data_IF_870707227094
#
_entry.id   IF_870707227094
#
_cell.length_a   1.000
_cell.length_b   1.000
_cell.length_c   1.000
_cell.angle_alpha   90.00
_cell.angle_beta   90.00
_cell.angle_gamma   90.00
#
_symmetry.space_group_name_H-M   'P 1'
#
loop_
_entity.id
_entity.type
_entity.pdbx_description
1 polymer ?
#
# COMPACT_ATOMS: atom_id res chain seq x y z
N UNK A 1 10.90 -12.30 -9.48
CA UNK A 1 11.79 -10.94 -9.14
C UNK A 1 10.63 -10.47 -8.03
N UNK A 2 11.33 -9.78 -7.10
CA UNK A 2 10.55 -9.13 -6.04
C UNK A 2 10.23 -7.67 -6.68
N UNK A 3 9.29 -7.71 -7.35
CA UNK A 3 8.88 -7.05 -7.89
C UNK A 3 7.96 -5.42 -6.61
N UNK A 4 8.27 -4.43 -6.39
CA UNK A 4 7.94 -3.04 -5.65
C UNK A 4 7.04 -3.09 -6.80
N UNK A 5 5.68 -2.70 -5.97
CA UNK A 5 4.72 -2.20 -6.33
C UNK A 5 4.15 -1.24 -5.46
N UNK A 6 3.70 0.13 -6.10
CA UNK A 6 2.92 0.97 -5.12
C UNK A 6 1.99 1.82 -5.35
N UNK A 7 1.22 2.21 -4.29
CA UNK A 7 -0.04 1.77 -3.96
C UNK A 7 -0.70 3.36 -3.47
N UNK A 8 -1.58 4.33 -4.09
CA UNK A 8 -2.09 5.33 -3.25
C UNK A 8 -3.18 5.53 -3.68
N UNK A 9 -3.42 5.47 -1.67
CA UNK A 9 -5.35 5.37 -0.99
C UNK A 9 -4.88 7.12 -1.20
N UNK A 10 -6.50 7.57 -1.55
CA UNK A 10 -7.31 8.47 -0.99
C UNK A 10 -7.76 8.01 0.61
N UNK A 11 -6.97 7.90 1.34
CA UNK A 11 -7.41 7.86 2.54
C UNK A 11 -8.30 9.23 3.35
N UNK A 12 -9.34 9.17 3.74
CA UNK A 12 -10.13 10.05 3.74
C UNK A 12 -9.49 10.64 5.48
N UNK A 13 -8.86 11.89 5.15
CA UNK A 13 -8.30 12.74 6.62
C UNK A 13 -7.43 12.37 7.51
N UNK A 14 -6.23 12.42 6.76
CA UNK A 14 -5.18 12.13 8.05
C UNK A 14 -5.66 13.91 9.19
N UNK A 15 -5.49 12.79 10.25
CA UNK A 15 -5.67 13.34 11.40
C UNK A 15 -4.51 13.81 11.78
N UNK A 16 -4.38 15.26 12.59
CA UNK A 16 -3.33 15.74 12.90
C UNK A 16 -3.69 15.89 14.27
N UNK A 17 -3.01 15.54 15.70
CA UNK A 17 -2.92 15.70 16.89
C UNK A 17 -0.98 16.83 17.09
N UNK A 18 -1.85 17.76 18.36
CA UNK A 18 -0.61 17.95 18.76
C UNK A 18 -0.90 18.45 20.11
N UNK A 19 0.23 18.16 20.84
CA UNK A 19 -0.65 17.78 22.59
C UNK A 19 0.32 20.09 23.14
N UNK A 20 0.42 19.69 24.89
CA UNK A 20 0.50 20.76 25.31
C UNK A 20 2.23 21.13 24.89
N UNK A 21 2.98 19.96 24.79
CA UNK A 21 4.75 20.25 24.65
C UNK A 21 4.98 20.10 23.15
N UNK A 22 3.49 20.94 22.10
CA UNK A 22 4.10 20.94 20.70
C UNK A 22 4.97 19.79 20.00
N UNK A 23 4.70 18.75 20.62
CA UNK A 23 4.50 17.45 19.77
C UNK A 23 3.52 16.91 18.84
N UNK A 24 3.83 17.01 17.46
CA UNK A 24 2.84 16.77 16.67
C UNK A 24 2.72 15.00 15.95
N UNK A 25 1.87 14.74 15.94
CA UNK A 25 0.90 13.37 15.63
C UNK A 25 0.48 13.30 13.86
N UNK A 26 0.86 12.52 13.12
CA UNK A 26 -0.34 12.34 12.20
C UNK A 26 -0.78 10.96 12.20
N UNK A 27 -2.13 11.07 12.33
CA UNK A 27 -2.79 9.12 12.21
C UNK A 27 -3.61 9.46 10.72
N UNK A 28 -3.80 7.94 10.85
CA UNK A 28 -4.41 8.10 9.29
C UNK A 28 -4.26 6.15 8.80
N UNK A 29 -4.95 6.07 7.31
CA UNK A 29 -5.30 4.55 7.71
C UNK A 29 -4.19 4.41 5.83
N UNK A 30 -3.06 3.46 6.09
CA UNK A 30 -2.31 3.58 4.54
C UNK A 30 -3.11 2.47 3.61
N UNK A 31 -4.16 1.90 4.66
CA UNK A 31 -4.88 0.36 3.86
C UNK A 31 -5.79 0.30 4.79
N UNK A 32 -7.16 0.03 3.59
CA UNK A 32 -8.29 -0.66 3.78
C UNK A 32 -8.57 -1.64 3.47
N UNK A 33 -9.28 -2.63 4.36
CA UNK A 33 -9.43 -3.96 4.02
C UNK A 33 -10.65 -4.28 3.24
N UNK A 34 -10.45 -5.13 2.17
CA UNK A 34 -11.70 -5.74 1.18
C UNK A 34 -12.26 -4.26 0.45
N UNK A 35 -11.82 -3.61 0.38
CA UNK A 35 -11.93 -2.00 -0.12
C UNK A 35 -11.26 -2.08 -1.67
N UNK A 36 -12.11 -2.66 -2.99
CA UNK A 36 -11.69 -2.69 -4.31
C UNK A 36 -10.82 -1.40 -4.77
N UNK A 37 -10.14 -1.37 -5.19
CA UNK A 37 -9.23 -0.32 -5.98
C UNK A 37 -10.28 0.22 -7.34
N UNK A 38 -9.75 1.47 -8.08
CA UNK A 38 -10.06 1.92 -9.44
C UNK A 38 -10.42 0.82 -10.27
N UNK A 39 -10.86 0.36 -11.44
CA UNK A 39 -10.09 -0.04 -12.42
C UNK A 39 -9.28 -0.24 -13.01
N UNK A 40 -8.10 -0.84 -12.86
CA UNK A 40 -7.02 -1.06 -13.06
C UNK A 40 -6.26 -1.68 -14.08
N UNK A 41 -4.66 -1.44 -15.03
CA UNK A 41 -4.69 -2.35 -15.66
C UNK A 41 -5.16 -1.79 -17.29
N UNK A 42 -3.83 -1.72 -18.12
CA UNK A 42 -3.98 -1.28 -19.31
C UNK A 42 -4.34 -1.96 -20.42
N UNK A 43 -4.07 -3.65 -20.67
CA UNK A 43 -4.72 -4.86 -21.23
C UNK A 43 -6.07 -5.73 -20.83
N UNK A 44 -6.23 -5.83 -19.84
CA UNK A 44 -7.07 -6.05 -18.70
C UNK A 44 -7.56 -5.94 -17.74
N UNK A 45 -8.39 -4.61 -17.84
CA UNK A 45 -9.28 -4.37 -16.59
C UNK A 45 -9.30 -5.31 -15.52
N UNK A 46 -8.93 -4.90 -14.17
CA UNK A 46 -9.40 -5.67 -12.96
C UNK A 46 -9.37 -4.31 -12.45
N UNK A 47 -9.78 -5.12 -10.37
CA UNK A 47 -9.78 -4.31 -9.57
C UNK A 47 -8.80 -4.86 -8.81
N UNK A 48 -8.05 -4.47 -7.30
CA UNK A 48 -7.56 -5.04 -6.40
C UNK A 48 -8.14 -4.51 -5.02
N UNK A 49 -7.71 -5.82 -3.75
CA UNK A 49 -8.09 -5.23 -2.54
C UNK A 49 -7.23 -5.89 -1.79
N UNK A 50 -7.03 -5.08 -0.71
CA UNK A 50 -6.01 -6.37 0.20
C UNK A 50 -6.98 -7.01 1.59
N UNK A 51 -6.87 -8.28 1.81
CA UNK A 51 -6.83 -9.16 2.62
C UNK A 51 -7.02 -8.49 4.22
N UNK A 52 -7.76 -8.52 5.21
CA UNK A 52 -7.30 -8.30 6.28
C UNK A 52 -5.89 -9.32 6.67
N UNK A 53 -4.88 -8.91 7.70
CA UNK A 53 -3.44 -9.69 8.04
C UNK A 53 -2.67 -9.55 6.37
N UNK A 54 -3.05 -8.83 5.59
CA UNK A 54 -2.09 -9.08 4.25
C UNK A 54 -0.67 -9.26 4.81
N UNK A 55 -0.69 -7.94 5.66
CA UNK A 55 0.64 -6.97 5.91
C UNK A 55 1.25 -7.70 7.68
N UNK A 56 0.27 -8.32 8.15
CA UNK A 56 0.62 -8.91 10.00
C UNK A 56 2.20 -9.90 9.49
N UNK A 57 3.02 -10.43 9.07
CA UNK A 57 4.52 -10.99 8.70
C UNK A 57 5.07 -9.50 8.33
N UNK A 58 5.17 -8.88 7.78
CA UNK A 58 6.22 -8.11 7.55
C UNK A 58 6.26 -6.90 8.98
N UNK A 59 4.86 -6.26 9.26
CA UNK A 59 4.90 -5.58 10.66
C UNK A 59 5.90 -5.92 11.52
N UNK A 60 5.51 -7.31 11.83
CA UNK A 60 6.92 -7.84 12.86
C UNK A 60 8.07 -7.98 12.78
N UNK A 61 8.25 -8.31 11.28
CA UNK A 61 10.10 -8.88 10.88
C UNK A 61 10.82 -7.70 10.12
N UNK A 62 10.18 -6.53 9.85
CA UNK A 62 11.07 -5.51 8.83
C UNK A 62 10.47 -4.17 9.56
N UNK A 63 11.33 -3.61 9.31
CA UNK A 63 11.24 -1.92 9.49
C UNK A 63 11.19 -0.99 8.04
N UNK A 64 9.57 -0.65 8.22
CA UNK A 64 9.19 0.10 7.71
C UNK A 64 9.60 1.59 7.91
N UNK A 65 9.54 2.68 6.86
CA UNK A 65 9.52 4.08 6.75
C UNK A 65 8.78 4.98 6.57
N UNK A 66 7.78 6.09 6.90
CA UNK A 66 6.97 6.89 7.08
C UNK A 66 7.67 8.08 5.77
N UNK A 67 7.63 8.36 4.59
CA UNK A 67 9.05 9.26 3.70
C UNK A 67 7.53 10.31 3.33
N UNK A 68 8.03 11.43 2.59
CA UNK A 68 7.72 12.13 1.79
C UNK A 68 7.22 12.20 0.45
N UNK A 69 6.35 12.03 -0.34
CA UNK A 69 6.31 11.16 -1.88
C UNK A 69 6.84 10.38 -2.73
N UNK A 70 7.11 9.35 -1.28
CA UNK A 70 8.06 8.03 -1.84
C UNK A 70 9.19 8.26 -1.94
N UNK A 71 10.31 9.47 -1.25
CA UNK A 71 11.55 10.12 -1.71
C UNK A 71 12.41 9.74 -0.38
N UNK A 72 13.26 8.74 -0.55
CA UNK A 72 13.75 7.73 -0.04
C UNK A 72 15.14 8.64 0.72
N UNK A 73 15.34 9.65 0.23
CA UNK A 73 15.58 10.75 1.01
C UNK A 73 15.16 12.04 1.69
N UNK A 74 13.72 11.77 2.00
CA UNK A 74 13.16 12.48 2.42
C UNK A 74 12.17 11.76 3.74
N UNK A 75 13.05 10.80 4.89
CA UNK A 75 12.51 10.12 5.78
C UNK A 75 11.70 10.90 6.71
N UNK A 76 10.44 10.51 7.49
CA UNK A 76 9.82 11.46 8.24
C UNK A 76 9.88 10.80 9.96
N UNK A 77 9.78 9.33 9.60
CA UNK A 77 9.59 8.21 10.63
C UNK A 77 9.95 6.55 10.35
N UNK A 78 10.31 6.04 11.11
CA UNK A 78 10.51 4.60 11.43
C UNK A 78 9.89 3.31 12.32
N UNK A 79 10.01 2.54 11.73
CA UNK A 79 8.94 1.58 13.11
C UNK A 79 10.34 1.09 14.12
N UNK A 80 11.67 0.89 13.44
CA UNK A 80 12.68 0.41 14.52
C UNK A 80 12.99 1.52 15.80
N UNK A 81 12.52 2.78 15.97
CA UNK A 81 12.50 3.76 16.46
C UNK A 81 11.40 4.29 17.14
N UNK A 82 10.64 3.36 16.71
CA UNK A 82 8.93 3.93 17.73
C UNK A 82 8.83 5.24 16.97
N UNK A 83 9.10 5.92 16.14
CA UNK A 83 8.75 7.12 15.44
C UNK A 83 7.22 6.74 14.82
N UNK A 84 7.30 5.59 13.81
CA UNK A 84 6.14 5.70 13.43
C UNK A 84 5.46 4.09 13.72
N UNK A 85 4.54 4.14 14.44
CA UNK A 85 3.51 3.06 14.26
C UNK A 85 2.81 2.02 13.71
N UNK A 86 2.83 1.48 13.07
CA UNK A 86 1.35 0.53 11.86
C UNK A 86 1.41 -0.79 12.93
N UNK A 87 -0.08 -0.71 12.66
CA UNK A 87 -0.88 -1.55 12.76
C UNK A 87 -2.55 -2.20 12.13
N UNK A 88 -2.62 -2.76 12.38
CA UNK A 88 -3.48 -4.16 11.86
C UNK A 88 -4.78 -3.64 12.82
N UNK A 89 -5.59 -3.31 11.75
CA UNK A 89 -7.39 -3.23 12.79
C UNK A 89 -8.50 -3.64 12.02
N UNK A 90 -9.22 -3.40 12.48
CA UNK A 90 -10.72 -4.30 11.53
C UNK A 90 -10.68 -3.10 10.43
N UNK A 91 -10.29 -2.08 10.63
CA UNK A 91 -10.80 -1.14 9.49
C UNK A 91 -9.50 -1.14 8.25
N UNK A 92 -8.02 -1.37 8.61
CA UNK A 92 -6.92 -1.28 7.85
C UNK A 92 -5.97 -1.01 8.59
N UNK A 93 -4.54 -0.85 7.26
CA UNK A 93 -3.46 -0.55 8.02
C UNK A 93 -3.58 1.08 8.67
N UNK A 94 -3.90 1.15 10.00
CA UNK A 94 -3.35 2.45 10.82
C UNK A 94 -2.00 2.62 10.77
N UNK A 95 -1.56 3.46 10.92
CA UNK A 95 -0.24 4.56 11.23
C UNK A 95 -0.62 5.69 12.07
N UNK A 96 0.85 5.74 12.95
CA UNK A 96 0.45 7.39 13.65
C UNK A 96 1.80 7.49 13.27
N UNK A 97 2.29 8.56 13.15
CA UNK A 97 3.63 9.13 12.71
C UNK A 97 3.71 10.54 13.86
N UNK A 98 4.75 10.58 14.14
CA UNK A 98 5.56 11.36 15.16
C UNK A 98 6.20 12.54 14.68
N UNK A 99 5.89 13.77 14.42
CA UNK A 99 6.68 14.13 13.04
C UNK A 99 7.70 14.71 13.96
N UNK A 100 8.77 14.47 12.83
CA UNK A 100 10.50 15.13 13.68
C UNK A 100 10.22 16.40 13.74
N UNK A 101 11.15 17.79 14.60
CA UNK A 101 11.22 18.44 14.72
C UNK A 101 12.47 18.87 13.59
N UNK A 102 11.95 19.35 12.64
CA UNK A 102 13.08 19.51 11.46
C UNK A 102 12.40 19.81 10.48
N UNK A 103 12.81 21.29 9.21
CA UNK A 103 12.25 21.42 8.53
C UNK A 103 11.91 20.83 7.47
N UNK A 104 11.68 19.55 7.80
CA UNK A 104 10.73 18.48 6.83
C UNK A 104 9.65 18.65 7.38
N UNK A 105 9.79 17.87 8.48
CA UNK A 105 8.62 17.72 9.61
C UNK A 105 7.80 18.98 9.70
N UNK A 106 8.31 20.18 9.40
CA UNK A 106 7.54 21.07 10.24
C UNK A 106 7.03 21.43 8.88
N UNK A 107 7.03 21.37 8.01
CA UNK A 107 6.95 21.67 6.55
C UNK A 107 5.72 20.64 5.91
N UNK A 108 6.09 19.58 6.41
CA UNK A 108 4.85 18.44 6.56
C UNK A 108 3.66 18.52 7.23
N UNK A 109 3.66 19.13 8.40
CA UNK A 109 3.13 19.34 9.33
C UNK A 109 1.75 20.58 8.60
N UNK A 110 2.69 21.67 8.34
CA UNK A 110 2.03 22.77 7.42
C UNK A 110 1.00 22.31 6.44
N UNK A 111 1.77 21.55 5.44
CA UNK A 111 1.03 20.94 4.49
C UNK A 111 0.06 20.76 4.38
N UNK A 112 0.25 19.86 5.76
CA UNK A 112 -1.37 18.39 5.61
C UNK A 112 -2.37 19.33 6.13
N UNK A 113 -2.45 20.47 7.32
CA UNK A 113 -2.79 21.06 7.89
C UNK A 113 -3.70 21.81 7.03
N UNK A 114 -2.89 22.71 5.65
CA UNK A 114 -3.20 23.60 5.25
C UNK A 114 -4.17 22.93 4.26
N UNK A 115 -4.02 21.66 4.12
CA UNK A 115 -4.84 20.92 3.11
C UNK A 115 -3.99 21.23 1.58
N UNK A 116 -2.69 21.63 1.42
CA UNK A 116 -2.14 20.89 0.60
C UNK A 116 -1.80 19.42 0.49
N UNK A 117 -1.53 18.76 1.24
CA UNK A 117 -1.52 17.32 1.14
C UNK A 117 -2.46 16.96 1.75
N UNK A 118 -3.08 15.62 1.62
CA UNK A 118 -4.11 15.22 2.34
C UNK A 118 -3.95 13.56 1.48
N UNK A 119 -3.60 12.82 0.96
CA UNK A 119 -3.00 11.59 0.27
C UNK A 119 -2.30 10.76 1.31
N UNK A 120 -2.41 9.66 1.27
CA UNK A 120 -1.30 8.63 1.45
C UNK A 120 -1.39 7.49 0.41
N UNK A 121 0.14 6.92 0.47
CA UNK A 121 0.53 6.36 -0.66
C UNK A 121 1.83 5.20 0.24
N UNK A 122 1.59 4.02 -0.46
CA UNK A 122 2.22 2.66 0.57
C UNK A 122 2.53 2.16 -0.81
N UNK A 123 4.32 1.85 -0.16
CA UNK A 123 4.60 1.08 -1.38
C UNK A 123 5.38 -0.78 -0.96
N UNK A 124 5.16 -1.46 -1.50
CA UNK A 124 5.03 -2.76 -0.91
C UNK A 124 5.23 -3.96 -2.04
N UNK A 125 5.82 -5.65 -1.51
CA UNK A 125 6.27 -6.59 -2.66
C UNK A 125 5.17 -7.58 -2.22
N UNK A 126 4.68 -7.75 -3.47
CA UNK A 126 3.03 -8.95 -3.36
C UNK A 126 3.78 -10.16 -2.89
N UNK A 127 3.60 -11.27 -2.27
CA UNK A 127 4.34 -12.30 -1.81
C UNK A 127 3.11 -13.30 -2.13
N UNK A 128 1.75 -12.95 -2.04
CA UNK A 128 0.60 -14.12 -2.18
C UNK A 128 -0.40 -13.38 -2.50
N UNK A 129 -1.17 -14.19 -3.37
CA UNK A 129 -2.33 -13.45 -4.05
C UNK A 129 -3.38 -13.80 -4.65
N UNK A 130 -4.74 -13.78 -4.62
CA UNK A 130 -5.62 -14.84 -5.07
C UNK A 130 -6.26 -13.72 -5.94
N UNK A 131 -6.95 -14.67 -7.48
CA UNK A 131 -7.83 -14.11 -8.43
C UNK A 131 -8.82 -14.67 -8.86
N UNK A 132 -9.74 -13.34 -8.83
CA UNK A 132 -11.76 -14.05 -9.19
C UNK A 132 -11.97 -13.56 -10.52
N UNK A 133 -12.42 -14.79 -11.63
CA UNK A 133 -12.66 -14.29 -12.66
C UNK A 133 -14.15 -14.02 -12.87
N UNK A 134 -14.93 -13.32 -12.15
CA UNK A 134 -16.78 -13.52 -12.40
C UNK A 134 -16.71 -13.31 -13.81
N UNK A 135 -18.07 -13.99 -14.15
CA UNK A 135 -18.42 -13.81 -15.39
C UNK A 135 -19.20 -12.59 -15.42
N UNK A 136 -19.60 -11.54 -14.84
CA UNK A 136 -20.75 -10.88 -15.32
C UNK A 136 -19.57 -9.69 -14.33
N UNK A 137 -18.57 -9.46 -13.62
CA UNK A 137 -17.91 -8.39 -13.14
C UNK A 137 -16.35 -8.68 -13.41
N UNK A 138 -15.77 -7.44 -13.66
CA UNK A 138 -14.05 -7.16 -13.59
C UNK A 138 -13.43 -8.47 -13.02
N UNK A 139 -11.97 -8.80 -13.21
CA UNK A 139 -10.98 -9.22 -12.94
C UNK A 139 -10.65 -8.77 -11.53
N UNK A 140 -11.00 -9.69 -10.46
CA UNK A 140 -10.29 -9.02 -8.80
C UNK A 140 -9.50 -9.70 -8.21
N UNK A 141 -8.05 -8.93 -8.07
CA UNK A 141 -6.89 -9.10 -7.45
C UNK A 141 -6.67 -9.16 -6.08
N UNK A 142 -7.12 -10.11 -5.06
CA UNK A 142 -6.76 -10.23 -3.31
C UNK A 142 -5.48 -10.37 -3.03
N UNK A 143 -4.78 -9.46 -2.70
CA UNK A 143 -3.53 -9.35 -2.18
C UNK A 143 -3.65 -9.92 -0.66
N UNK A 144 -3.52 -11.23 -0.42
CA UNK A 144 -3.67 -12.20 0.59
C UNK A 144 -2.25 -12.35 1.18
N UNK A 145 -0.90 -11.72 0.78
CA UNK A 145 -0.15 -11.46 1.64
C UNK A 145 1.01 -10.53 0.90
N UNK A 146 1.31 -9.67 1.78
CA UNK A 146 2.22 -8.85 1.27
C UNK A 146 3.76 -8.62 2.13
N UNK A 147 4.60 -7.75 1.59
CA UNK A 147 5.35 -7.28 2.55
C UNK A 147 5.65 -5.49 2.11
N UNK A 148 5.00 -4.75 3.58
CA UNK A 148 5.24 -3.49 3.10
C UNK A 148 6.38 -2.60 3.21
N UNK A 149 6.81 -1.79 2.47
CA UNK A 149 8.53 -0.96 2.50
C UNK A 149 8.28 -0.15 2.82
N UNK A 150 7.32 1.18 2.79
CA UNK A 150 7.29 2.54 3.02
C UNK A 150 5.54 2.82 3.44
N UNK A 151 5.40 3.84 3.79
CA UNK A 151 4.18 4.64 3.54
C UNK A 151 4.95 5.99 3.37
N UNK A 152 3.88 6.98 2.54
CA UNK A 152 4.47 8.54 2.40
C UNK A 152 2.94 9.04 2.44
N UNK A 153 3.50 10.78 3.04
CA UNK A 153 2.53 11.68 2.50
C UNK A 153 2.89 12.31 0.90
N UNK A 154 1.06 12.26 0.23
CA UNK A 154 1.63 12.63 -1.61
C UNK A 154 0.32 13.71 -1.41
N UNK A 155 0.69 14.82 -2.80
CA UNK A 155 -0.06 15.75 -3.01
C UNK A 155 -1.25 15.35 -3.59
N UNK A 156 -0.85 13.80 -4.72
CA UNK A 156 -1.71 13.70 -5.85
C UNK A 156 -1.93 12.23 -5.71
N UNK A 157 -2.38 11.74 -4.29
CA UNK A 157 -3.06 10.91 -4.57
C UNK A 157 -4.10 9.84 -5.86
N UNK A 158 -3.76 9.37 -6.76
CA UNK A 158 -4.30 8.87 -7.81
C UNK A 158 -5.30 9.32 -8.01
N UNK A 159 -6.68 8.84 -7.25
CA UNK A 159 -7.84 9.37 -7.98
C UNK A 159 -8.74 9.68 -6.74
N UNK A 160 -9.50 11.17 -6.42
CA UNK A 160 -10.19 11.57 -5.67
C UNK A 160 -11.28 11.23 -5.29
N UNK A 161 -11.40 9.87 -5.21
CA UNK A 161 -13.39 9.08 -5.08
C UNK A 161 -12.46 7.97 -4.40
N UNK A 162 -12.04 7.81 -3.23
CA UNK A 162 -11.73 6.92 -2.23
C UNK A 162 -10.74 5.55 -2.70
N UNK A 163 -10.16 5.48 -3.69
CA UNK A 163 -9.44 4.64 -4.54
C UNK A 163 -7.94 4.34 -4.61
N UNK A 164 -7.85 3.19 -4.39
CA UNK A 164 -5.97 2.45 -4.74
C UNK A 164 -6.03 2.65 -6.06
N UNK A 165 -4.91 3.26 -6.02
CA UNK A 165 -4.30 2.86 -7.61
C UNK A 165 -2.66 2.70 -7.63
N UNK A 166 -2.79 1.79 -9.01
CA UNK A 166 -1.47 1.39 -9.38
C UNK A 166 -0.45 1.87 -10.03
N UNK A 167 0.98 2.01 -9.87
CA UNK A 167 1.86 2.45 -11.12
C UNK A 167 2.66 1.48 -11.52
N UNK A 168 3.04 1.01 -12.59
CA UNK A 168 3.75 -0.03 -12.87
C UNK A 168 3.69 -0.90 -13.38
N UNK A 169 2.93 -1.95 -12.63
CA UNK A 169 2.64 -3.42 -12.30
C UNK A 169 1.47 -3.50 -12.89
N UNK A 170 1.50 -5.16 -14.02
CA UNK A 170 0.36 -5.18 -14.82
C UNK A 170 0.03 -7.40 -13.75
N UNK A 171 -0.55 -7.63 -13.21
CA UNK A 171 -0.84 -8.90 -12.22
C UNK A 171 -1.53 -9.78 -13.91
N UNK A 172 -2.16 -9.25 -14.49
CA UNK A 172 -2.58 -10.46 -15.46
C UNK A 172 -1.98 -11.17 -16.26
N UNK A 173 -0.55 -10.03 -16.74
CA UNK A 173 0.88 -10.49 -17.43
C UNK A 173 1.26 -11.78 -16.65
N UNK A 174 1.42 -11.24 -15.25
CA UNK A 174 1.97 -12.55 -14.01
C UNK A 174 0.94 -13.87 -14.31
N UNK A 175 -0.13 -13.84 -14.11
CA UNK A 175 -0.97 -14.58 -13.93
C UNK A 175 -1.15 -15.25 -15.25
N UNK A 176 -1.02 -14.99 -16.56
CA UNK A 176 -1.18 -15.79 -17.76
C UNK A 176 -0.05 -16.71 -18.07
N UNK A 177 1.15 -15.89 -17.54
CA UNK A 177 2.92 -16.46 -17.40
C UNK A 177 2.84 -17.88 -16.82
N UNK A 178 2.31 -17.68 -15.32
CA UNK A 178 2.31 -18.71 -14.56
C UNK A 178 1.35 -19.83 -14.90
N UNK A 179 0.07 -19.48 -15.17
CA UNK A 179 -0.68 -20.91 -15.72
C UNK A 179 -0.09 -21.19 -16.70
N UNK A 180 0.47 -20.62 -17.90
CA UNK A 180 0.76 -21.88 -18.82
C UNK A 180 2.43 -22.45 -18.61
N UNK A 181 3.01 -22.05 -17.48
CA UNK A 181 4.40 -22.80 -17.27
C UNK A 181 3.54 -24.00 -16.12
N UNK A 182 2.93 -23.40 -15.51
CA UNK A 182 1.89 -24.19 -14.58
C UNK A 182 1.42 -25.73 -15.36
N UNK A 183 0.66 -25.64 -16.60
CA UNK A 183 -0.69 -26.47 -17.64
C UNK A 183 1.06 -26.96 -18.33
N UNK A 184 2.47 -26.59 -18.74
CA UNK A 184 3.23 -27.06 -19.46
C UNK A 184 4.23 -28.04 -18.10
N UNK A 185 4.35 -27.65 -16.88
CA UNK A 185 4.74 -28.35 -16.27
C UNK A 185 4.20 -29.86 -15.58
N UNK A 186 2.51 -29.45 -16.02
CA UNK A 186 1.66 -30.88 -15.93
C UNK A 186 2.06 -31.79 -16.64
N UNK A 187 2.08 -31.12 -18.00
CA UNK A 187 2.21 -32.09 -19.19
C UNK A 187 3.30 -32.53 -19.30
N UNK A 188 4.56 -32.01 -19.32
CA UNK A 188 5.69 -32.49 -18.82
C UNK A 188 5.85 -34.01 -17.56
N UNK A 189 5.33 -33.99 -16.27
CA UNK A 189 5.14 -34.67 -15.89
C UNK A 189 4.17 -35.88 -16.31
N UNK A 190 3.33 -35.98 -16.74
CA UNK A 190 2.67 -36.98 -17.05
C UNK A 190 3.36 -37.44 -18.34
N UNK A 191 4.11 -37.00 -18.75
CA UNK A 191 4.86 -37.69 -20.17
C UNK A 191 6.21 -38.48 -19.81
N UNK A 192 6.87 -38.52 -18.40
CA UNK A 192 7.74 -38.74 -17.80
C UNK A 192 7.60 -40.28 -16.89
N UNK A 193 5.53 -40.44 -16.85
CA UNK A 193 5.49 -42.05 -16.39
C UNK A 193 5.07 -42.86 -17.28
#
# INVERSE_FOLDING_TARGET
MDKTETREIVTQKIEIREDDNGNRTLIGYAVKWEKKSVVMGYYRKFREQFKNGAFTETLQNDDQRFLWSHDTSKVLGRTKNNTLRLNEDAVGLRFELDLPDTTLGNDTYKSIKRGDVDGVSFGFSMISEEIQEPDDDLMLRTVTKAKLLEVSAVAFPAYPDSEVSARGYDPYKHFTEEKKRSEKRRRLYLQTL
#
